data_IF_622573061522
#
_entry.id   IF_622573061522
#
_cell.length_a   1.000
_cell.length_b   1.000
_cell.length_c   1.000
_cell.angle_alpha   90.00
_cell.angle_beta   90.00
_cell.angle_gamma   90.00
#
_symmetry.space_group_name_H-M   'P 1'
#
loop_
_entity.id
_entity.type
_entity.pdbx_description
1 polymer ?
#
# COMPACT_ATOMS: atom_id res chain seq x y z
N UNK A 1 -20.30 -12.45 -33.69
CA UNK A 1 -20.76 -11.41 -32.56
C UNK A 1 -20.62 -11.25 -31.18
N UNK A 2 -19.78 -10.50 -30.43
CA UNK A 2 -19.61 -10.33 -29.25
C UNK A 2 -21.02 -10.47 -28.19
N UNK A 3 -21.46 -11.18 -27.45
CA UNK A 3 -22.84 -11.22 -26.98
C UNK A 3 -23.11 -10.28 -26.43
N UNK A 4 -24.16 -9.28 -26.61
CA UNK A 4 -24.48 -7.89 -25.71
C UNK A 4 -24.72 -8.45 -23.70
N UNK A 5 -23.87 -7.66 -23.42
CA UNK A 5 -24.28 -7.76 -21.62
C UNK A 5 -26.04 -7.19 -21.74
N UNK A 6 -26.52 -7.95 -20.53
CA UNK A 6 -28.23 -7.76 -20.36
C UNK A 6 -28.74 -6.99 -20.29
N UNK A 7 -28.14 -5.72 -19.59
CA UNK A 7 -28.31 -4.39 -19.31
C UNK A 7 -28.30 -4.16 -20.65
N UNK A 8 -27.67 -4.02 -21.74
CA UNK A 8 -27.53 -3.22 -22.77
C UNK A 8 -28.67 -3.91 -23.58
N UNK A 9 -29.31 -5.35 -23.33
CA UNK A 9 -30.37 -5.57 -24.43
C UNK A 9 -31.50 -4.93 -23.78
N UNK A 10 -31.63 -5.16 -21.89
CA UNK A 10 -32.63 -4.37 -21.40
C UNK A 10 -33.05 -2.96 -21.70
N UNK A 11 -32.02 -2.18 -22.26
CA UNK A 11 -32.12 -0.44 -22.34
C UNK A 11 -31.63 -0.25 -23.85
N UNK A 12 -32.31 -0.27 -24.70
CA UNK A 12 -32.14 0.08 -25.98
C UNK A 12 -31.56 1.40 -26.54
N UNK A 13 -31.43 2.13 -25.20
CA UNK A 13 -30.01 3.62 -26.13
C UNK A 13 -28.90 3.39 -25.41
N UNK A 14 -28.47 2.19 -24.46
CA UNK A 14 -27.30 1.90 -25.16
C UNK A 14 -26.61 1.24 -25.94
N UNK A 15 -27.41 1.21 -27.10
CA UNK A 15 -26.94 0.25 -28.73
C UNK A 15 -25.93 0.57 -29.60
N UNK A 16 -25.84 2.46 -29.06
CA UNK A 16 -24.92 2.87 -30.12
C UNK A 16 -23.58 3.24 -29.08
N UNK A 17 -23.56 2.40 -27.69
CA UNK A 17 -22.62 2.32 -27.15
C UNK A 17 -21.69 1.05 -26.56
N UNK A 18 -22.88 0.16 -27.19
CA UNK A 18 -22.54 -0.89 -26.68
C UNK A 18 -20.99 -1.67 -27.17
N UNK A 19 -20.06 -1.55 -27.76
CA UNK A 19 -18.64 -1.97 -28.43
C UNK A 19 -17.99 -0.97 -26.88
N UNK A 20 -17.98 -0.02 -26.93
CA UNK A 20 -17.13 0.71 -25.35
C UNK A 20 -17.88 -0.11 -23.96
N UNK A 21 -19.11 -0.23 -24.03
CA UNK A 21 -19.41 -1.20 -22.79
C UNK A 21 -19.13 -2.35 -22.83
N UNK A 22 -18.55 -3.53 -23.75
CA UNK A 22 -18.34 -4.58 -23.65
C UNK A 22 -16.74 -4.70 -23.73
N UNK A 23 -15.68 -3.99 -23.77
CA UNK A 23 -14.75 -3.75 -24.06
C UNK A 23 -14.13 -3.18 -22.68
N UNK A 24 -15.17 -2.32 -21.95
CA UNK A 24 -15.31 -1.75 -20.33
C UNK A 24 -15.09 -3.20 -19.37
N UNK A 25 -16.73 -4.00 -19.79
CA UNK A 25 -16.60 -5.39 -18.84
C UNK A 25 -16.24 -6.31 -19.44
N UNK A 26 -15.48 -6.15 -20.69
CA UNK A 26 -14.02 -7.53 -20.76
C UNK A 26 -12.91 -7.10 -20.08
N UNK A 27 -12.50 -5.55 -20.00
CA UNK A 27 -11.13 -5.67 -19.59
C UNK A 27 -11.10 -4.87 -17.47
N UNK A 28 -12.62 -5.25 -17.00
CA UNK A 28 -12.66 -5.24 -15.81
C UNK A 28 -12.46 -6.95 -15.32
N UNK A 29 -13.01 -7.63 -15.85
CA UNK A 29 -13.27 -9.44 -15.62
C UNK A 29 -11.46 -9.43 -16.27
N UNK A 30 -10.62 -9.07 -16.66
CA UNK A 30 -9.29 -9.64 -17.27
C UNK A 30 -8.41 -8.70 -15.84
N UNK A 31 -9.07 -7.61 -15.62
CA UNK A 31 -7.89 -6.70 -14.66
C UNK A 31 -8.67 -7.53 -13.10
N UNK A 32 -9.49 -7.91 -13.11
CA UNK A 32 -9.93 -8.61 -11.89
C UNK A 32 -8.99 -9.94 -11.32
N UNK A 33 -8.84 -10.92 -12.46
CA UNK A 33 -7.87 -12.07 -12.67
C UNK A 33 -6.64 -12.26 -12.65
N UNK A 34 -6.11 -10.94 -13.00
CA UNK A 34 -5.21 -10.34 -13.22
C UNK A 34 -4.32 -9.90 -11.39
N UNK A 35 -5.84 -9.77 -11.24
CA UNK A 35 -5.10 -8.79 -9.57
C UNK A 35 -5.64 -10.29 -8.33
N UNK A 36 -6.36 -10.96 -8.47
CA UNK A 36 -7.06 -11.96 -7.94
C UNK A 36 -5.32 -13.37 -7.88
N UNK A 37 -5.14 -13.10 -9.14
CA UNK A 37 -4.75 -14.87 -9.35
C UNK A 37 -5.39 -16.42 -9.01
N UNK A 38 -4.91 -16.86 -8.05
CA UNK A 38 -5.87 -18.03 -7.41
C UNK A 38 -6.63 -17.58 -6.04
N UNK A 39 -6.58 -16.73 -5.53
CA UNK A 39 -6.70 -16.02 -4.79
C UNK A 39 -8.60 -15.06 -4.97
N UNK A 40 -9.27 -14.42 -3.65
CA UNK A 40 -10.50 -13.93 -4.38
C UNK A 40 -10.02 -12.40 -4.04
N UNK A 41 -10.87 -11.42 -4.85
CA UNK A 41 -10.81 -10.01 -4.47
C UNK A 41 -10.79 -9.29 -3.11
N UNK A 42 -11.46 -10.39 -1.90
CA UNK A 42 -11.42 -9.89 -0.50
C UNK A 42 -10.25 -10.34 -0.12
N UNK A 43 -9.16 -11.20 -0.30
CA UNK A 43 -7.71 -11.33 0.51
C UNK A 43 -7.20 -10.31 -0.40
N UNK A 44 -7.35 -10.20 -1.72
CA UNK A 44 -6.51 -9.06 -1.99
C UNK A 44 -6.81 -7.72 -1.88
N UNK A 45 -7.59 -7.21 -1.38
CA UNK A 45 -8.09 -6.30 -0.14
C UNK A 45 -7.26 -5.92 0.74
N UNK A 46 -6.99 -7.14 1.52
CA UNK A 46 -5.93 -7.22 2.90
C UNK A 46 -5.12 -7.04 2.91
N UNK A 47 -4.74 -5.76 2.05
CA UNK A 47 -3.11 -5.69 1.95
C UNK A 47 -2.58 -4.62 3.48
N UNK A 48 -3.71 -3.72 3.87
CA UNK A 48 -3.43 -3.38 5.27
C UNK A 48 -3.27 -4.17 6.17
N UNK A 49 -3.36 -5.71 6.24
CA UNK A 49 -3.35 -6.46 7.58
C UNK A 49 -1.71 -6.50 7.32
N UNK A 50 -1.32 -6.22 6.02
CA UNK A 50 0.29 -6.88 5.98
C UNK A 50 1.43 -5.35 5.83
N UNK A 51 0.71 -4.59 5.01
CA UNK A 51 1.45 -3.44 4.69
C UNK A 51 0.81 -2.33 6.27
N UNK A 52 2.22 -1.29 6.66
CA UNK A 52 1.94 -0.23 7.82
C UNK A 52 2.49 -0.49 9.00
N UNK A 53 2.23 -0.02 9.89
CA UNK A 53 2.73 -0.47 11.04
C UNK A 53 1.78 -1.14 12.27
N UNK A 54 2.29 -2.33 12.26
CA UNK A 54 1.43 -3.44 13.54
C UNK A 54 1.82 -4.10 14.26
N UNK A 55 1.35 -4.01 15.87
CA UNK A 55 1.82 -4.33 16.88
C UNK A 55 1.83 -6.32 16.55
N UNK A 56 2.83 -7.02 17.58
CA UNK A 56 2.95 -8.15 17.22
C UNK A 56 3.26 -9.02 18.87
N UNK A 57 3.41 -10.26 18.82
CA UNK A 57 3.64 -10.86 20.02
C UNK A 57 5.23 -10.02 20.66
N UNK A 58 5.98 -10.03 19.88
CA UNK A 58 7.50 -9.86 19.99
C UNK A 58 8.26 -8.05 19.65
N UNK A 59 6.81 -7.35 19.37
CA UNK A 59 7.26 -5.99 19.40
C UNK A 59 6.11 -5.42 18.50
N UNK A 60 7.01 -4.69 17.22
CA UNK A 60 6.42 -3.92 15.94
C UNK A 60 6.85 -4.56 14.85
N UNK A 61 6.21 -4.09 13.77
CA UNK A 61 6.19 -4.74 12.21
C UNK A 61 6.15 -3.56 11.73
N UNK A 62 6.79 -3.06 10.67
CA UNK A 62 6.23 -2.01 9.96
C UNK A 62 6.83 -2.43 8.22
N UNK A 63 5.75 -2.14 6.83
CA UNK A 63 5.90 -2.39 6.23
C UNK A 63 5.69 -1.45 5.47
N UNK A 64 6.41 -0.95 4.03
CA UNK A 64 5.93 -0.55 2.75
C UNK A 64 6.55 -1.04 1.80
N UNK A 65 5.89 -0.35 0.85
CA UNK A 65 6.32 -0.63 -0.95
C UNK A 65 6.92 0.80 -1.00
N UNK A 66 8.44 0.74 -1.45
CA UNK A 66 8.96 1.37 -2.31
C UNK A 66 10.10 0.94 -2.81
N UNK A 67 9.95 0.78 -4.49
CA UNK A 67 10.80 -0.67 -5.19
C UNK A 67 11.86 0.61 -5.77
N UNK A 68 11.43 1.70 -5.40
CA UNK A 68 12.60 2.90 -6.14
C UNK A 68 13.63 3.34 -5.09
N UNK A 69 13.25 3.14 -3.53
CA UNK A 69 14.14 3.67 -2.43
C UNK A 69 15.42 3.04 -2.21
N UNK A 70 16.42 3.38 -2.01
CA UNK A 70 17.98 3.36 -1.71
C UNK A 70 18.03 2.94 -0.16
N UNK A 71 17.77 3.37 0.72
CA UNK A 71 17.35 3.61 2.42
C UNK A 71 15.98 3.97 2.47
N UNK A 72 15.66 3.39 3.28
CA UNK A 72 14.36 3.79 4.25
C UNK A 72 14.44 3.59 6.24
N UNK A 73 14.26 5.18 6.25
CA UNK A 73 14.65 4.86 8.29
C UNK A 73 13.13 5.59 8.68
N UNK A 74 12.53 4.75 9.96
CA UNK A 74 11.91 4.91 10.86
C UNK A 74 12.15 6.18 11.11
N UNK A 75 11.60 7.88 11.51
CA UNK A 75 11.88 8.40 12.18
C UNK A 75 11.01 9.22 13.27
N UNK A 76 11.23 9.64 13.75
CA UNK A 76 9.66 10.32 15.06
C UNK A 76 10.13 10.26 16.60
N UNK A 77 9.08 10.93 16.98
CA UNK A 77 9.53 11.52 18.71
C UNK A 77 10.54 10.77 19.36
N UNK A 78 10.38 8.94 19.05
CA UNK A 78 11.19 8.35 19.90
C UNK A 78 12.53 8.61 19.56
N UNK A 79 13.30 9.19 18.45
CA UNK A 79 14.55 9.08 18.00
C UNK A 79 14.73 10.52 17.41
N UNK A 80 14.02 11.78 18.37
CA UNK A 80 14.53 12.95 18.20
C UNK A 80 14.51 13.25 16.37
N UNK A 81 13.47 12.78 15.09
CA UNK A 81 13.27 12.83 14.10
C UNK A 81 14.49 12.65 13.38
N UNK A 82 15.75 11.85 13.75
CA UNK A 82 17.10 11.67 13.50
C UNK A 82 17.12 10.53 12.73
N UNK A 83 17.78 9.94 11.58
CA UNK A 83 18.07 8.62 10.82
C UNK A 83 19.42 7.79 12.32
N UNK A 84 18.28 6.81 12.43
CA UNK A 84 19.88 5.74 13.33
C UNK A 84 19.44 4.36 12.93
N UNK A 85 20.49 3.63 12.89
CA UNK A 85 20.82 1.87 12.27
C UNK A 85 19.76 1.20 12.79
N UNK A 86 19.17 1.28 13.99
CA UNK A 86 18.48 0.19 14.52
C UNK A 86 16.92 1.25 14.22
N UNK A 87 16.28 1.69 13.60
CA UNK A 87 15.16 2.04 12.64
C UNK A 87 15.72 2.25 11.40
N UNK A 88 16.56 1.66 10.75
CA UNK A 88 17.04 0.88 9.11
C UNK A 88 16.11 0.12 9.01
N UNK A 89 15.05 0.39 7.89
CA UNK A 89 14.34 -0.92 6.86
C UNK A 89 15.14 -1.72 5.83
N UNK A 90 15.08 -2.59 6.23
CA UNK A 90 15.60 -4.01 5.44
C UNK A 90 14.91 -3.95 4.48
N UNK A 91 14.89 -4.31 2.94
CA UNK A 91 14.74 -4.59 1.53
C UNK A 91 14.21 -6.01 1.90
N UNK A 92 12.77 -6.49 1.46
CA UNK A 92 12.51 -7.51 1.35
C UNK A 92 12.83 -7.92 -0.76
N UNK A 93 12.00 -8.92 -1.33
CA UNK A 93 11.37 -8.97 -2.36
C UNK A 93 10.44 -7.65 -3.13
N UNK A 94 10.76 -7.97 -4.28
CA UNK A 94 9.19 -7.16 -5.03
C UNK A 94 9.10 -5.63 -4.44
N UNK A 95 10.21 -4.70 -4.41
CA UNK A 95 10.25 -3.52 -3.68
C UNK A 95 9.98 -3.10 -2.18
N UNK A 96 8.98 -4.20 -1.14
CA UNK A 96 8.93 -4.24 0.15
C UNK A 96 9.93 -3.95 0.71
N UNK A 97 9.92 -3.29 1.83
CA UNK A 97 11.02 -2.88 3.21
C UNK A 97 10.02 -3.08 4.33
N UNK A 98 10.96 -3.90 5.02
CA UNK A 98 10.45 -4.25 6.22
C UNK A 98 11.58 -3.80 7.19
N UNK A 99 10.74 -3.11 8.83
CA UNK A 99 11.40 -2.89 10.15
C UNK A 99 10.57 -3.64 11.05
N UNK A 100 11.43 -3.94 11.68
CA UNK A 100 11.00 -4.75 13.29
C UNK A 100 11.63 -4.26 14.29
N UNK A 101 10.67 -3.78 15.00
CA UNK A 101 11.03 -3.16 16.58
C UNK A 101 10.67 -3.74 17.41
N UNK A 102 11.36 -3.90 18.72
CA UNK A 102 11.07 -4.37 20.31
C UNK A 102 9.64 -3.57 20.59
N UNK A 103 9.11 -3.73 21.68
CA UNK A 103 7.97 -3.44 22.40
C UNK A 103 8.66 -2.00 22.57
N UNK A 104 9.46 -1.87 23.28
CA UNK A 104 9.12 -0.54 24.02
C UNK A 104 9.92 0.48 23.06
N UNK A 105 10.20 0.42 22.27
CA UNK A 105 10.48 1.27 20.36
C UNK A 105 10.08 2.03 19.92
N UNK A 106 8.45 1.81 20.58
CA UNK A 106 7.67 3.20 20.37
C UNK A 106 6.43 2.85 21.02
N UNK A 107 5.63 3.71 21.61
CA UNK A 107 4.60 4.23 22.31
C UNK A 107 3.64 4.53 21.65
N UNK A 108 2.04 4.41 22.22
CA UNK A 108 0.94 4.91 21.75
C UNK A 108 0.80 6.71 22.04
N UNK A 109 1.18 7.21 20.48
CA UNK A 109 0.66 8.58 20.62
C UNK A 109 2.50 8.90 19.60
N UNK A 110 3.41 8.42 19.78
CA UNK A 110 4.21 8.59 18.92
C UNK A 110 3.86 9.01 17.55
N UNK A 111 5.09 10.01 17.27
CA UNK A 111 4.82 10.96 16.26
C UNK A 111 5.62 10.07 14.84
N UNK A 112 5.30 9.82 14.02
CA UNK A 112 6.56 9.00 12.79
C UNK A 112 6.33 9.34 11.50
N UNK A 113 7.31 9.53 11.03
CA UNK A 113 7.43 9.24 9.23
C UNK A 113 8.70 8.07 8.88
N UNK A 114 8.90 8.18 7.49
CA UNK A 114 9.78 7.36 6.60
C UNK A 114 10.36 8.48 6.49
N UNK A 115 11.57 8.27 7.03
CA UNK A 115 13.05 9.14 5.95
C UNK A 115 13.73 8.05 4.87
N UNK A 116 12.95 8.58 3.62
CA UNK A 116 13.40 7.62 1.93
C UNK A 116 14.45 8.64 1.67
N UNK A 117 15.26 7.55 0.92
CA UNK A 117 16.27 7.85 -0.09
C UNK A 117 16.52 7.88 -1.49
N UNK A 118 16.59 7.89 -2.42
CA UNK A 118 16.84 7.31 -3.69
C UNK A 118 17.62 7.38 -4.53
N UNK A 119 17.94 7.26 -5.86
CA UNK A 119 19.14 7.12 -6.48
C UNK A 119 19.96 8.71 -6.18
N UNK A 120 19.46 9.95 -6.16
CA UNK A 120 19.71 11.20 -6.81
C UNK A 120 18.66 12.20 -5.76
N UNK A 121 17.55 11.75 -4.78
CA UNK A 121 16.63 12.76 -3.97
C UNK A 121 16.46 12.17 -2.64
N UNK A 122 16.07 12.58 -1.52
CA UNK A 122 16.11 12.10 -0.07
C UNK A 122 14.15 12.94 0.26
N UNK A 123 13.55 12.44 1.10
CA UNK A 123 12.50 12.69 1.47
C UNK A 123 11.92 12.33 2.77
N UNK A 124 11.67 12.99 3.62
CA UNK A 124 10.71 12.72 4.70
C UNK A 124 9.05 12.26 3.82
N UNK A 125 8.64 11.00 4.28
CA UNK A 125 7.02 10.64 3.86
C UNK A 125 6.54 10.15 4.94
N UNK A 126 4.84 10.46 4.86
CA UNK A 126 3.92 10.13 5.75
C UNK A 126 3.99 8.88 5.13
N UNK A 127 3.81 7.42 6.15
CA UNK A 127 3.35 6.25 5.78
C UNK A 127 2.60 5.93 4.54
N UNK A 128 2.03 5.32 3.85
CA UNK A 128 1.19 5.32 2.73
C UNK A 128 -0.56 4.25 3.46
N UNK A 129 0.51 3.95 4.45
CA UNK A 129 -0.71 3.01 5.32
C UNK A 129 -1.07 3.44 6.63
N UNK A 130 -0.28 4.70 6.78
CA UNK A 130 -0.68 5.27 7.86
C UNK A 130 -2.53 4.86 8.55
N UNK A 131 -2.63 4.77 9.87
CA UNK A 131 -3.86 4.71 10.40
C UNK A 131 -4.49 5.93 10.81
N UNK A 132 -3.38 6.94 11.08
CA UNK A 132 -3.80 8.41 11.72
C UNK A 132 -2.92 9.52 11.55
N UNK A 133 -3.46 10.59 11.13
CA UNK A 133 -2.19 11.59 10.79
C UNK A 133 -2.83 12.99 11.65
N UNK A 134 -2.27 14.04 11.81
CA UNK A 134 -2.57 15.00 13.28
C UNK A 134 -2.00 16.21 11.92
N UNK A 135 -2.76 17.29 11.50
CA UNK A 135 -1.88 18.43 10.87
C UNK A 135 -1.20 19.19 12.16
N UNK A 136 -0.29 19.58 12.40
CA UNK A 136 0.39 20.89 13.28
C UNK A 136 -0.30 21.83 13.44
N UNK A 137 -0.96 22.77 14.84
CA UNK A 137 -1.90 23.72 14.96
C UNK A 137 -1.26 24.69 14.46
#
# INVERSE_FOLDING_TARGET
MKKLPKFVQDDMWLMPYSEAIINRVQAAAEKEKKLVGESSLYEFAGGYLYFGLHKTENGWVIREWAPNATSIYLIGTFNNWEEHKNYAFHSLENGIWELQLAENDLKHGDLYALSMHWAIDYGKRVPAWANYVTQDP
#
